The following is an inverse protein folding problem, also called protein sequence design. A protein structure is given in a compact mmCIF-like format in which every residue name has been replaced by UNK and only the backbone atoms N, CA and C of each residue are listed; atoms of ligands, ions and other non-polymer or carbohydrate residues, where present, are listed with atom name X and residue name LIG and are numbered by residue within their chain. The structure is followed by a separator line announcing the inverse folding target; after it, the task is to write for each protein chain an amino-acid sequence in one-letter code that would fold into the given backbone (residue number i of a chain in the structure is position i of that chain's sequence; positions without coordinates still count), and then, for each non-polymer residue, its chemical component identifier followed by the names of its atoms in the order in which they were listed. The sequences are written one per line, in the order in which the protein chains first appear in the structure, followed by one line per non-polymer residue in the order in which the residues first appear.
data_IF_179248767123
#
_entry.id   IF_179248767123
#
_cell.length_a   1.000
_cell.length_b   1.000
_cell.length_c   1.000
_cell.angle_alpha   90.00
_cell.angle_beta   90.00
_cell.angle_gamma   90.00
#
_symmetry.space_group_name_H-M   'P 1'
#
loop_
_entity.id
_entity.type
_entity.pdbx_description
1 polymer ?
#
# COMPACT_ATOMS: atom_id res chain seq x y z
N UNK A 1 -5.51 3.75 -18.87
CA UNK A 1 -5.43 4.23 -20.54
C UNK A 1 -4.09 4.60 -21.30
N UNK A 2 -2.94 4.17 -20.70
CA UNK A 2 -1.79 4.07 -21.36
C UNK A 2 -1.76 2.96 -22.84
N UNK A 3 -2.12 2.08 -22.37
CA UNK A 3 -2.63 1.03 -23.39
C UNK A 3 -3.47 1.20 -24.45
N UNK A 4 -4.87 1.92 -24.03
CA UNK A 4 -5.81 2.66 -25.42
C UNK A 4 -5.06 3.98 -26.02
N UNK A 5 -3.88 4.82 -25.47
CA UNK A 5 -3.41 5.76 -26.20
C UNK A 5 -2.40 4.86 -26.93
N UNK A 6 -1.76 3.73 -27.16
CA UNK A 6 -0.99 2.95 -27.36
C UNK A 6 -1.54 1.82 -28.52
N UNK A 7 -2.81 2.05 -28.38
CA UNK A 7 -3.63 0.75 -29.44
C UNK A 7 -3.02 -0.66 -28.99
N UNK A 8 -2.44 -0.73 -27.96
CA UNK A 8 -2.38 -2.27 -27.55
C UNK A 8 -2.78 -2.94 -26.78
N UNK A 9 -2.68 -4.50 -26.79
CA UNK A 9 -3.91 -5.16 -25.90
C UNK A 9 -3.43 -5.44 -24.63
N UNK A 10 -4.11 -4.98 -23.57
CA UNK A 10 -3.46 -4.80 -22.37
C UNK A 10 -3.07 -6.17 -21.57
N UNK A 11 -3.58 -7.52 -22.09
CA UNK A 11 -3.25 -8.97 -22.10
C UNK A 11 -1.91 -9.07 -22.53
N UNK A 12 -1.04 -8.57 -23.60
CA UNK A 12 -0.12 -8.75 -24.36
C UNK A 12 1.16 -8.17 -23.86
N UNK A 13 1.12 -7.26 -22.89
CA UNK A 13 2.03 -6.34 -22.91
C UNK A 13 3.71 -7.32 -22.36
N UNK A 14 4.68 -6.80 -23.10
CA UNK A 14 5.94 -6.84 -23.00
C UNK A 14 6.52 -6.82 -21.50
N UNK A 15 7.60 -7.10 -21.54
CA UNK A 15 8.08 -6.28 -20.22
C UNK A 15 8.90 -5.08 -20.32
N UNK A 16 9.08 -4.73 -21.89
CA UNK A 16 9.31 -3.52 -21.79
C UNK A 16 8.11 -2.82 -21.91
N UNK A 17 7.17 -3.06 -22.50
CA UNK A 17 5.93 -2.10 -22.23
C UNK A 17 5.46 -1.65 -20.49
N UNK A 18 5.70 -2.39 -20.14
CA UNK A 18 5.78 -2.44 -18.34
C UNK A 18 6.65 -1.75 -18.05
N UNK A 19 7.88 -2.14 -18.52
CA UNK A 19 9.10 -0.68 -18.12
C UNK A 19 8.49 0.88 -18.78
N UNK A 20 8.28 0.74 -19.98
CA UNK A 20 7.99 2.10 -20.05
C UNK A 20 6.88 2.59 -19.40
N UNK A 21 5.93 1.97 -19.29
CA UNK A 21 4.15 2.44 -18.05
C UNK A 21 5.12 2.66 -16.65
N UNK A 22 5.56 2.46 -16.52
CA UNK A 22 6.63 2.74 -14.95
C UNK A 22 7.36 3.37 -14.96
N UNK A 23 8.08 3.77 -16.52
CA UNK A 23 8.67 5.24 -16.68
C UNK A 23 8.30 6.71 -16.72
N UNK A 24 6.71 6.23 -17.58
CA UNK A 24 5.80 7.13 -17.44
C UNK A 24 5.17 7.46 -16.34
N UNK A 25 4.69 6.66 -15.65
CA UNK A 25 4.06 6.90 -13.95
C UNK A 25 5.66 7.88 -13.56
N UNK A 26 6.46 7.39 -13.04
CA UNK A 26 7.47 7.54 -12.43
C UNK A 26 7.71 9.43 -12.75
N UNK A 27 7.64 9.64 -13.98
CA UNK A 27 7.86 11.47 -14.81
C UNK A 27 6.64 11.79 -14.57
N UNK A 28 5.55 11.35 -14.53
CA UNK A 28 4.39 11.92 -14.11
C UNK A 28 3.40 12.13 -13.19
N UNK A 29 4.26 11.59 -12.09
CA UNK A 29 3.81 11.71 -10.74
C UNK A 29 4.99 11.43 -9.79
N UNK A 30 4.60 12.22 -8.28
CA UNK A 30 5.41 11.94 -7.30
C UNK A 30 4.21 10.86 -6.42
N UNK A 31 4.55 9.23 -6.85
CA UNK A 31 4.30 8.35 -6.15
C UNK A 31 5.17 7.71 -5.25
N UNK A 32 5.24 7.18 -4.49
CA UNK A 32 5.64 6.40 -3.40
C UNK A 32 6.47 4.93 -4.33
N UNK A 33 7.38 4.20 -3.89
CA UNK A 33 7.80 3.13 -4.18
C UNK A 33 6.59 1.84 -4.31
N UNK A 34 5.66 1.82 -2.99
CA UNK A 34 4.84 0.84 -3.16
C UNK A 34 3.56 0.82 -4.02
N UNK A 35 3.61 1.73 -4.76
CA UNK A 35 2.52 2.27 -6.31
C UNK A 35 2.96 1.76 -7.04
N UNK A 36 4.13 1.42 -7.36
CA UNK A 36 5.07 1.08 -8.40
C UNK A 36 4.91 -1.00 -7.68
N UNK A 37 5.16 -1.40 -6.72
CA UNK A 37 5.06 -2.21 -7.01
C UNK A 37 4.05 -3.32 -6.46
N UNK A 38 2.83 -2.40 -6.38
CA UNK A 38 1.43 -2.68 -6.58
C UNK A 38 1.03 -2.55 -8.14
N UNK A 39 1.25 -1.94 -9.03
CA UNK A 39 1.08 -2.02 -9.92
C UNK A 39 1.76 -3.30 -10.74
N UNK A 40 3.10 -3.13 -10.54
CA UNK A 40 3.85 -4.89 -10.65
C UNK A 40 2.69 -6.00 -10.44
N UNK A 41 2.69 -5.94 -9.05
CA UNK A 41 2.09 -6.92 -8.62
C UNK A 41 0.55 -7.29 -9.45
N UNK A 42 0.03 -6.51 -9.30
CA UNK A 42 -1.43 -5.98 -9.86
C UNK A 42 -0.99 -6.73 -11.71
N UNK A 43 -0.25 -6.42 -12.08
CA UNK A 43 0.33 -6.59 -13.96
C UNK A 43 0.89 -7.75 -13.81
N UNK A 44 1.19 -8.65 -12.97
CA UNK A 44 1.80 -9.78 -12.43
C UNK A 44 0.82 -10.94 -12.28
N UNK A 45 -0.35 -10.92 -11.86
CA UNK A 45 -1.57 -11.84 -12.62
C UNK A 45 -2.39 -11.59 -13.59
N UNK A 46 -2.61 -10.94 -14.30
CA UNK A 46 -2.49 -10.66 -15.51
C UNK A 46 -1.64 -10.91 -16.79
N UNK A 47 -0.51 -10.70 -17.06
CA UNK A 47 0.46 -10.90 -17.48
C UNK A 47 0.83 -12.28 -17.06
N UNK A 48 1.68 -12.78 -18.94
CA UNK A 48 2.18 -14.08 -18.58
C UNK A 48 3.77 -14.21 -17.40
N UNK A 49 3.95 -15.33 -16.90
CA UNK A 49 4.84 -15.87 -15.84
C UNK A 49 5.97 -14.94 -15.90
N UNK A 50 6.67 -15.01 -17.52
CA UNK A 50 8.16 -14.77 -17.84
C UNK A 50 8.36 -13.44 -17.41
N UNK A 51 7.30 -12.57 -16.90
CA UNK A 51 7.26 -10.75 -16.77
C UNK A 51 7.68 -10.89 -15.45
N UNK A 52 7.52 -11.64 -15.04
CA UNK A 52 7.78 -11.33 -13.18
C UNK A 52 9.39 -12.14 -13.44
N UNK A 53 9.90 -12.72 -13.67
CA UNK A 53 11.07 -13.29 -13.84
C UNK A 53 12.53 -12.64 -14.32
N UNK A 54 11.67 -11.92 -15.62
CA UNK A 54 12.27 -10.89 -15.92
C UNK A 54 13.89 -10.19 -15.18
N UNK A 55 15.39 -10.49 -15.57
CA UNK A 55 15.57 -9.46 -14.68
C UNK A 55 16.01 -7.91 -15.08
N UNK A 56 15.63 -7.34 -16.17
CA UNK A 56 15.81 -6.15 -16.48
C UNK A 56 14.64 -5.68 -15.79
N UNK A 57 13.23 -5.70 -15.66
CA UNK A 57 12.85 -5.40 -15.16
C UNK A 57 12.68 -5.78 -13.53
N UNK A 58 13.00 -6.40 -12.79
CA UNK A 58 13.58 -6.71 -11.27
C UNK A 58 14.33 -5.65 -11.10
N UNK A 59 15.51 -5.22 -12.19
CA UNK A 59 16.77 -4.44 -11.84
C UNK A 59 15.65 -2.66 -12.20
N UNK A 60 15.19 -2.50 -13.36
CA UNK A 60 14.42 -1.28 -13.12
C UNK A 60 13.90 -0.97 -11.94
N UNK A 61 12.80 -1.75 -11.10
CA UNK A 61 12.46 -1.68 -9.83
C UNK A 61 12.79 -1.15 -8.51
N UNK A 62 14.29 -2.32 -8.87
CA UNK A 62 15.31 -1.98 -7.54
C UNK A 62 16.12 -0.79 -7.98
N UNK A 63 16.12 0.40 -9.07
CA UNK A 63 16.21 1.89 -9.46
C UNK A 63 15.42 2.41 -8.84
N UNK A 64 14.19 2.18 -8.87
CA UNK A 64 12.84 3.43 -8.41
C UNK A 64 12.71 3.04 -7.17
N UNK A 65 13.49 1.80 -6.45
CA UNK A 65 13.22 1.65 -4.49
C UNK A 65 15.22 2.38 -4.57
N UNK A 66 15.50 2.38 -4.91
CA UNK A 66 16.54 3.43 -4.59
C UNK A 66 16.58 5.06 -4.87
N UNK A 67 15.84 5.48 -5.75
CA UNK A 67 15.45 6.70 -6.22
C UNK A 67 14.23 7.51 -5.21
N UNK A 68 13.20 6.14 -4.84
CA UNK A 68 11.70 6.38 -3.99
C UNK A 68 12.03 5.34 -2.85
N UNK A 69 13.18 5.85 -1.77
CA UNK A 69 12.93 4.59 -0.49
C UNK A 69 11.46 4.94 -0.10
N UNK A 70 11.03 3.47 0.49
CA UNK A 70 10.10 3.59 1.47
C UNK A 70 10.26 3.72 2.53
N UNK A 71 9.38 5.27 3.17
CA UNK A 71 9.20 6.15 4.41
C UNK A 71 8.06 5.24 5.00
N UNK A 72 8.06 5.17 6.46
CA UNK A 72 7.65 4.69 7.12
C UNK A 72 6.42 5.55 6.98
N UNK A 73 4.79 4.99 7.37
CA UNK A 73 3.79 5.85 7.21
C UNK A 73 3.38 6.62 8.76
N UNK A 74 4.51 6.79 9.66
CA UNK A 74 3.76 7.83 10.71
C UNK A 74 5.55 7.88 10.92
N UNK A 75 5.76 8.90 11.06
CA UNK A 75 6.86 9.92 11.76
C UNK A 75 7.32 9.75 13.36
N UNK A 76 5.87 9.52 13.87
CA UNK A 76 6.12 9.57 15.23
C UNK A 76 5.13 8.01 15.86
N UNK A 77 4.89 8.24 17.02
CA UNK A 77 4.43 7.13 17.66
C UNK A 77 3.33 8.06 18.53
N UNK A 78 2.34 8.05 18.88
CA UNK A 78 1.59 8.70 19.85
C UNK A 78 0.98 7.99 21.35
N UNK A 79 0.92 8.35 22.26
CA UNK A 79 1.14 8.46 23.36
C UNK A 79 -0.82 7.20 24.02
N UNK A 80 -0.67 6.24 24.20
CA UNK A 80 -1.51 5.87 24.66
C UNK A 80 -2.62 5.87 25.77
N UNK A 81 -1.85 6.30 26.61
CA UNK A 81 -2.53 7.38 28.19
C UNK A 81 -3.65 8.12 27.09
N UNK A 82 -3.57 9.18 26.46
CA UNK A 82 -4.20 9.43 26.10
C UNK A 82 -5.41 9.60 25.87
N UNK A 83 -5.90 8.37 25.60
CA UNK A 83 -7.05 7.41 25.09
C UNK A 83 -7.96 6.90 25.94
N UNK A 84 -6.23 6.34 26.72
CA UNK A 84 -6.49 5.61 28.05
C UNK A 84 -7.78 6.07 29.19
N UNK A 85 -7.19 7.44 29.57
CA UNK A 85 -7.42 8.55 30.38
C UNK A 85 -9.12 8.95 29.31
N UNK A 86 -9.17 9.34 28.41
CA UNK A 86 -10.12 9.24 27.71
C UNK A 86 -11.42 8.54 27.82
N UNK A 87 -11.13 7.32 27.86
CA UNK A 87 -12.37 6.20 27.84
C UNK A 87 -12.57 6.26 29.09
N UNK A 88 -11.68 6.09 30.24
CA UNK A 88 -11.76 5.92 31.77
C UNK A 88 -13.09 7.50 32.55
N UNK A 89 -13.40 8.21 31.48
CA UNK A 89 -14.17 9.19 31.67
C UNK A 89 -15.77 8.61 30.97
N UNK A 90 -15.88 7.66 30.47
CA UNK A 90 -17.10 7.03 30.01
C UNK A 90 -17.81 6.54 30.93
N UNK A 91 -19.48 6.54 31.23
CA UNK A 91 -20.23 6.11 32.11
C UNK A 91 -20.64 5.00 31.42
N UNK A 92 -20.79 3.77 32.60
CA UNK A 92 -20.54 2.16 32.34
C UNK A 92 -21.84 1.94 32.50
N UNK A 93 -22.95 2.82 32.36
CA UNK A 93 -24.07 2.83 32.43
C UNK A 93 -25.16 1.70 31.22
N UNK A 94 -24.61 2.08 29.72
CA UNK A 94 -24.78 1.89 28.92
C UNK A 94 -24.02 0.97 27.80
N UNK A 95 -24.62 -0.34 27.59
CA UNK A 95 -24.07 -1.27 26.89
C UNK A 95 -23.22 -1.30 25.93
N UNK A 96 -23.75 -0.03 24.76
CA UNK A 96 -22.64 0.62 23.93
C UNK A 96 -21.39 1.61 24.13
N UNK A 97 -21.22 2.12 25.34
CA UNK A 97 -20.43 2.67 26.16
C UNK A 97 -19.28 1.58 26.81
N UNK A 98 -19.61 0.65 27.14
CA UNK A 98 -19.42 -0.34 27.74
C UNK A 98 -18.38 -1.45 26.65
N UNK A 99 -19.47 -1.63 25.39
CA UNK A 99 -18.86 -2.36 24.60
C UNK A 99 -17.45 -1.59 23.70
N UNK A 100 -17.93 -0.33 23.38
CA UNK A 100 -17.05 0.46 23.07
C UNK A 100 -15.20 0.75 23.69
N UNK A 101 -15.51 0.94 24.80
CA UNK A 101 -14.36 0.89 26.33
C UNK A 101 -13.71 -0.52 25.81
N UNK A 102 -14.70 -1.58 25.95
CA UNK A 102 -13.98 -2.89 25.38
C UNK A 102 -13.29 -3.29 24.28
N UNK A 103 -13.37 -2.98 23.18
CA UNK A 103 -13.08 -3.02 21.68
C UNK A 103 -11.86 -1.88 21.54
N UNK A 104 -11.90 -0.97 22.25
CA UNK A 104 -10.48 0.01 22.05
C UNK A 104 -9.81 -0.61 22.99
N UNK A 105 -9.79 -0.94 24.14
CA UNK A 105 -8.82 -1.56 25.01
C UNK A 105 -7.87 -2.46 23.92
N UNK A 106 -9.21 -3.35 23.73
CA UNK A 106 -8.48 -4.77 22.90
C UNK A 106 -7.99 -4.64 21.75
N UNK A 107 -8.49 -3.30 20.85
CA UNK A 107 -7.20 -2.82 19.87
C UNK A 107 -6.07 -2.39 20.41
N UNK A 108 -5.71 -1.65 21.18
CA UNK A 108 -4.98 -0.68 21.54
C UNK A 108 -4.15 -1.81 21.68
N UNK A 109 -4.24 -3.37 22.75
CA UNK A 109 -3.45 -3.84 23.42
C UNK A 109 -3.42 -5.21 22.55
N UNK A 110 -3.75 -5.77 21.90
CA UNK A 110 -3.64 -6.41 20.32
C UNK A 110 -2.72 -5.58 19.44
N UNK A 111 -2.89 -4.65 19.22
CA UNK A 111 -2.02 -4.13 17.67
C UNK A 111 -2.57 -4.19 16.86
N UNK A 112 -3.69 -5.17 16.46
CA UNK A 112 -4.35 -5.84 15.22
C UNK A 112 -5.44 -4.62 14.82
N UNK A 113 -5.53 -4.62 13.09
CA UNK A 113 -5.75 -4.10 12.68
C UNK A 113 -7.33 -4.22 12.31
N UNK A 114 -8.17 -3.57 12.67
CA UNK A 114 -9.78 -3.84 12.38
C UNK A 114 -10.11 -4.05 10.99
N UNK A 115 -10.36 -5.63 10.57
CA UNK A 115 -10.88 -6.13 9.28
C UNK A 115 -11.59 -5.27 8.63
N UNK A 116 -11.44 -4.12 8.04
CA UNK A 116 -12.73 -3.43 7.52
C UNK A 116 -13.41 -4.08 6.01
#
# INVERSE_FOLDING_TARGET
EECRLKEMDPFKASSNDVMVFLQNLLTSSNHNYTTFNTHRSALSLILPESLKDDPFLKRFLKGIYRLRPPKPKYNFTWNPNDVLDHISTFDDQDLKSLSLKLATVLALGTGQRLQT
#
